data_IF_948450342954
#
_entry.id   IF_948450342954
#
_cell.length_a   1.000
_cell.length_b   1.000
_cell.length_c   1.000
_cell.angle_alpha   90.00
_cell.angle_beta   90.00
_cell.angle_gamma   90.00
#
_symmetry.space_group_name_H-M   'P 1'
#
loop_
_entity.id
_entity.type
_entity.pdbx_description
1 polymer ?
#
# COMPACT_ATOMS: atom_id res chain seq x y z
N UNK A 1 -14.80 5.31 -13.90
CA UNK A 1 -13.78 5.31 -12.90
C UNK A 1 -12.91 4.28 -13.20
N UNK A 2 -11.70 4.66 -13.24
CA UNK A 2 -10.51 3.62 -13.93
C UNK A 2 -10.18 3.66 -11.87
N UNK A 3 -10.44 2.12 -12.15
CA UNK A 3 -9.88 1.22 -10.39
C UNK A 3 -8.70 1.28 -10.58
N UNK A 4 -8.34 2.05 -8.76
CA UNK A 4 -6.91 2.69 -8.49
C UNK A 4 -6.16 1.15 -7.84
N UNK A 5 -4.82 0.64 -8.06
CA UNK A 5 -4.31 -0.30 -7.71
C UNK A 5 -3.23 -0.24 -6.78
N UNK A 6 -3.50 -0.39 -5.61
CA UNK A 6 -2.55 0.11 -4.25
C UNK A 6 -2.14 -1.05 -3.39
N UNK A 7 -0.67 -1.70 -3.62
CA UNK A 7 -0.36 -2.55 -3.05
C UNK A 7 0.54 -2.18 -1.65
N UNK A 8 0.11 -2.77 -0.80
CA UNK A 8 0.84 -2.80 0.37
C UNK A 8 2.17 -3.86 0.66
N UNK A 9 3.29 -3.87 0.66
CA UNK A 9 4.60 -4.45 1.12
C UNK A 9 4.83 -4.24 2.80
N UNK A 10 5.13 -5.76 3.27
CA UNK A 10 5.16 -5.67 4.93
C UNK A 10 6.74 -6.67 4.70
N UNK A 11 6.81 -7.12 5.44
CA UNK A 11 7.70 -8.16 6.16
C UNK A 11 7.00 -9.53 6.18
N UNK A 12 5.86 -9.93 6.89
CA UNK A 12 5.41 -10.88 7.29
C UNK A 12 3.65 -10.99 6.98
N UNK A 13 3.09 -10.11 6.24
CA UNK A 13 1.92 -9.80 5.27
C UNK A 13 0.38 -10.32 6.71
N UNK A 14 1.02 -10.99 7.79
CA UNK A 14 -0.31 -11.31 8.03
C UNK A 14 -1.49 -10.21 8.71
N UNK A 15 -0.27 -9.08 9.70
CA UNK A 15 -1.39 -7.90 10.15
C UNK A 15 -2.31 -7.01 9.06
N UNK A 16 -1.03 -7.09 8.27
CA UNK A 16 -1.19 -5.77 6.95
C UNK A 16 -2.72 -6.51 6.15
N UNK A 17 -3.13 -7.91 6.15
CA UNK A 17 -4.39 -8.61 5.33
C UNK A 17 -5.76 -7.70 6.30
N UNK A 18 -5.02 -7.57 7.76
CA UNK A 18 -6.52 -6.96 7.92
C UNK A 18 -6.81 -5.56 7.63
N UNK A 19 -5.48 -4.55 7.56
CA UNK A 19 -5.38 -3.44 7.25
C UNK A 19 -5.87 -3.15 5.64
N UNK A 20 -5.75 -4.23 4.94
CA UNK A 20 -6.13 -3.76 3.41
C UNK A 20 -7.92 -4.13 3.63
N UNK A 21 -8.18 -5.03 4.60
CA UNK A 21 -9.71 -5.26 4.60
C UNK A 21 -10.31 -4.18 5.03
N UNK A 22 -9.80 -3.55 5.88
CA UNK A 22 -9.80 -1.91 6.43
C UNK A 22 -9.80 -0.90 5.63
N UNK A 23 -9.38 -0.77 4.22
CA UNK A 23 -8.73 0.33 3.38
C UNK A 23 -9.95 -0.04 2.30
N UNK A 24 -9.79 -1.41 2.09
CA UNK A 24 -11.16 -1.69 1.34
C UNK A 24 -12.11 -1.34 1.32
N UNK A 25 -12.81 -1.53 2.90
CA UNK A 25 -14.09 -0.87 3.68
C UNK A 25 -14.31 0.35 3.26
N UNK A 26 -12.98 0.85 3.55
CA UNK A 26 -13.24 2.76 3.70
C UNK A 26 -13.45 2.71 2.16
N UNK A 27 -12.69 2.58 1.32
CA UNK A 27 -12.21 2.84 -0.11
C UNK A 27 -14.28 2.73 -0.60
N UNK A 28 -14.75 1.47 -0.88
CA UNK A 28 -16.17 1.36 -0.63
C UNK A 28 -17.01 2.73 0.41
N UNK A 29 -16.89 2.63 1.63
CA UNK A 29 -18.08 3.69 1.87
C UNK A 29 -17.65 5.30 1.57
N UNK A 30 -16.60 5.18 0.70
CA UNK A 30 -16.27 6.86 0.12
C UNK A 30 -16.48 6.91 -1.40
N UNK A 31 -16.78 5.81 -1.93
CA UNK A 31 -17.24 5.36 -3.32
C UNK A 31 -15.83 5.97 -3.98
N UNK A 32 -15.00 5.41 -3.69
CA UNK A 32 -13.36 5.17 -4.61
C UNK A 32 -13.48 3.47 -4.81
N UNK A 33 -13.34 3.46 -5.83
CA UNK A 33 -12.79 2.05 -6.97
C UNK A 33 -11.36 1.82 -6.50
N UNK A 34 -11.04 0.87 -5.84
CA UNK A 34 -9.90 0.86 -5.16
C UNK A 34 -9.51 -1.05 -5.42
N UNK A 35 -9.01 -1.57 -5.96
CA UNK A 35 -8.38 -2.33 -5.49
C UNK A 35 -6.82 -2.33 -4.48
N UNK A 36 -7.01 -3.37 -3.48
CA UNK A 36 -6.03 -3.00 -2.11
C UNK A 36 -5.72 -4.21 -2.06
N UNK A 37 -4.22 -4.88 -1.57
CA UNK A 37 -4.14 -6.08 -1.40
C UNK A 37 -2.41 -6.18 -0.81
N UNK A 38 -2.01 -7.23 0.06
CA UNK A 38 -0.96 -7.13 0.36
C UNK A 38 0.58 -8.22 0.23
N UNK A 39 1.44 -7.61 -0.44
CA UNK A 39 2.72 -9.20 -0.72
C UNK A 39 4.03 -8.54 0.04
N UNK A 40 4.87 -9.57 -0.01
CA UNK A 40 6.03 -9.73 0.83
C UNK A 40 6.76 -8.38 0.35
N UNK A 41 7.44 -7.42 1.28
CA UNK A 41 8.33 -6.83 0.46
C UNK A 41 9.47 -6.91 -0.53
N UNK A 42 9.95 -8.63 -0.15
CA UNK A 42 10.72 -9.31 -1.09
C UNK A 42 10.18 -9.39 -2.50
N UNK A 43 8.86 -9.56 -2.52
CA UNK A 43 8.02 -9.95 -3.49
C UNK A 43 7.60 -8.61 -4.34
N UNK A 44 7.37 -7.38 -3.72
CA UNK A 44 7.12 -6.48 -4.00
C UNK A 44 7.35 -5.89 -5.69
N UNK A 45 8.53 -5.70 -5.96
CA UNK A 45 9.46 -5.76 -7.20
C UNK A 45 9.05 -6.30 -8.43
N UNK A 46 8.87 -7.79 -7.85
CA UNK A 46 8.88 -8.24 -9.07
C UNK A 46 7.11 -8.30 -9.64
N UNK A 47 6.39 -8.31 -8.68
CA UNK A 47 5.28 -7.68 -8.70
C UNK A 47 4.67 -7.08 -9.87
N UNK A 48 5.25 -5.89 -9.65
CA UNK A 48 4.71 -4.26 -10.08
C UNK A 48 5.62 -4.74 -11.91
N UNK A 49 6.66 -5.52 -11.71
CA UNK A 49 6.75 -5.49 -13.36
C UNK A 49 6.06 -6.55 -14.05
N UNK A 50 4.98 -7.34 -13.19
CA UNK A 50 4.39 -8.36 -13.96
C UNK A 50 3.13 -7.51 -14.19
N UNK A 51 2.45 -7.05 -12.94
CA UNK A 51 1.00 -6.27 -12.47
C UNK A 51 1.19 -4.89 -12.76
N UNK A 52 0.20 -4.27 -12.94
CA UNK A 52 0.02 -2.75 -13.05
C UNK A 52 -0.57 -2.50 -11.65
N UNK A 53 0.11 -1.23 -11.41
CA UNK A 53 0.26 -0.79 -9.47
C UNK A 53 0.21 0.59 -9.53
N UNK A 54 -0.67 1.47 -9.01
CA UNK A 54 -0.20 2.65 -8.73
C UNK A 54 0.20 3.43 -7.93
N UNK A 55 -0.24 3.07 -7.10
CA UNK A 55 0.35 3.22 -5.32
C UNK A 55 1.17 1.96 -4.87
N UNK A 56 2.37 1.94 -4.38
CA UNK A 56 3.17 1.27 -3.41
C UNK A 56 3.11 2.49 -1.99
N UNK A 57 2.49 1.03 -0.41
CA UNK A 57 2.49 1.23 0.68
C UNK A 57 3.67 0.71 1.65
N UNK A 58 4.41 0.96 2.10
CA UNK A 58 5.01 0.28 3.15
C UNK A 58 5.05 0.43 4.57
N UNK A 59 4.84 -0.87 5.18
CA UNK A 59 4.47 -1.36 6.56
C UNK A 59 5.42 -0.38 7.47
N UNK A 60 5.07 -0.43 8.37
CA UNK A 60 6.51 0.52 8.92
C UNK A 60 7.52 -0.40 10.03
N UNK A 61 7.31 -1.46 9.47
CA UNK A 61 7.94 -2.84 9.44
C UNK A 61 9.32 -2.43 8.82
N UNK A 62 8.80 -2.05 7.73
CA UNK A 62 10.11 -1.91 6.59
C UNK A 62 10.01 -0.83 5.82
N UNK A 63 10.11 0.51 6.42
CA UNK A 63 9.89 1.77 6.51
C UNK A 63 11.44 1.70 5.55
N UNK A 64 12.68 0.97 6.25
CA UNK A 64 13.92 1.30 6.16
C UNK A 64 14.18 0.82 4.69
N UNK A 65 13.32 0.66 3.78
CA UNK A 65 13.04 -0.29 2.66
C UNK A 65 12.94 1.52 1.88
N UNK A 66 12.34 2.25 2.11
CA UNK A 66 11.60 3.03 1.57
C UNK A 66 12.42 4.27 0.69
N UNK A 67 14.13 4.39 0.89
CA UNK A 67 14.80 5.07 -0.56
C UNK A 67 14.86 4.04 -1.24
N UNK A 68 15.11 2.31 -0.88
CA UNK A 68 15.39 1.39 -2.06
C UNK A 68 13.89 1.54 -2.94
N UNK A 69 12.70 1.73 -1.81
CA UNK A 69 11.71 1.00 -2.71
C UNK A 69 11.60 2.77 -4.13
N UNK A 70 11.76 4.10 -3.39
CA UNK A 70 11.47 4.87 -3.85
C UNK A 70 12.44 5.03 -5.50
N UNK A 71 13.80 4.45 -5.30
CA UNK A 71 14.53 4.33 -6.33
C UNK A 71 13.92 3.52 -7.76
N UNK A 72 13.49 2.33 -6.80
CA UNK A 72 13.46 1.41 -8.04
C UNK A 72 11.86 2.05 -8.81
N UNK A 73 10.65 2.26 -7.95
CA UNK A 73 9.49 2.84 -7.89
C UNK A 73 9.25 4.05 -9.33
N UNK A 74 10.37 4.72 -8.71
CA UNK A 74 10.12 6.52 -9.93
C UNK A 74 10.35 6.28 -11.19
N UNK A 75 11.28 5.66 -11.42
CA UNK A 75 11.14 5.32 -13.32
C UNK A 75 9.84 4.34 -13.78
N UNK A 76 9.09 4.02 -12.88
CA UNK A 76 7.96 3.14 -13.73
C UNK A 76 6.91 4.62 -12.84
N UNK A 77 7.04 5.61 -12.53
CA UNK A 77 6.00 6.46 -12.48
C UNK A 77 5.62 6.09 -11.07
N UNK A 78 5.58 5.13 -9.94
CA UNK A 78 4.67 4.65 -8.88
C UNK A 78 5.07 5.39 -7.84
N UNK A 79 4.41 6.29 -6.90
CA UNK A 79 4.35 6.78 -5.59
C UNK A 79 4.74 5.91 -4.67
N UNK A 80 6.10 6.28 -3.67
CA UNK A 80 6.10 5.21 -2.79
C UNK A 80 5.27 6.11 -0.98
N UNK A 81 5.00 5.37 -0.69
CA UNK A 81 4.25 5.84 0.87
C UNK A 81 5.25 4.80 1.94
N UNK A 82 4.87 5.50 3.39
CA UNK A 82 5.14 4.48 4.14
C UNK A 82 3.66 5.01 5.17
N UNK A 83 3.17 3.55 6.07
CA UNK A 83 2.32 3.87 6.82
C UNK A 83 2.84 4.41 8.22
N UNK A 84 2.26 5.23 8.72
CA UNK A 84 2.29 5.96 9.65
C UNK A 84 2.16 4.63 11.04
N UNK A 85 3.06 4.52 12.00
CA UNK A 85 2.75 3.52 12.70
C UNK A 85 1.62 3.50 13.59
N UNK A 86 1.25 4.52 14.08
CA UNK A 86 -0.28 4.82 14.76
C UNK A 86 -0.92 4.77 14.00
N UNK A 87 -1.18 4.69 12.55
CA UNK A 87 -2.61 4.05 11.53
C UNK A 87 -2.41 2.54 11.50
N UNK A 88 -0.89 2.37 11.46
CA UNK A 88 -1.18 0.58 11.52
C UNK A 88 -1.39 -0.17 12.40
N UNK A 89 -0.87 0.49 13.69
CA UNK A 89 -1.23 -0.28 15.08
C UNK A 89 -3.15 -0.39 15.40
N UNK A 90 -3.52 0.80 14.95
CA UNK A 90 -5.17 0.54 15.38
C UNK A 90 -5.84 0.69 14.54
N UNK A 91 -5.46 0.00 13.10
CA UNK A 91 -5.92 -0.21 11.72
C UNK A 91 -6.66 0.49 11.20
N UNK A 92 -6.33 1.82 11.14
CA UNK A 92 -7.00 3.01 10.66
C UNK A 92 -6.98 2.91 8.92
N UNK A 93 -7.88 1.81 8.78
CA UNK A 93 -7.90 2.29 7.05
C UNK A 93 -8.27 3.52 6.22
N UNK A 94 -8.96 3.93 6.81
CA UNK A 94 -9.62 5.08 6.55
C UNK A 94 -8.56 5.62 6.34
N UNK A 95 -7.87 6.51 7.10
CA UNK A 95 -6.97 6.99 7.55
C UNK A 95 -5.46 7.01 6.54
N UNK A 96 -5.22 5.94 6.78
CA UNK A 96 -4.40 5.47 5.58
C UNK A 96 -4.94 5.70 3.87
N UNK A 97 -5.98 5.32 3.92
CA UNK A 97 -6.28 6.06 2.36
C UNK A 97 -6.47 7.16 2.27
N UNK A 98 -7.62 8.05 3.19
CA UNK A 98 -6.96 9.57 3.00
C UNK A 98 -5.58 10.14 2.63
N UNK A 99 -4.37 9.37 3.49
CA UNK A 99 -3.82 10.62 3.42
C UNK A 99 -2.65 10.13 2.58
N UNK A 100 -2.36 8.79 2.14
CA UNK A 100 -1.39 7.90 1.20
C UNK A 100 -1.89 8.35 -0.21
N UNK A 101 -3.27 7.84 -0.59
CA UNK A 101 -3.88 7.84 -1.50
C UNK A 101 -5.17 9.20 -2.10
N UNK A 102 -5.69 9.42 -1.02
CA UNK A 102 -6.54 10.67 -1.28
C UNK A 102 -5.56 11.95 -1.31
#
# INVERSE_FOLDING_TARGET
MEKKVIMLACAAGMSTSLLVSKMQKAATEKGFDAEIFAVAAAEAQDYVEKQHVDVVLLGPQVRFMEADFKKKMEPKGIPVGVIPMADYGMMNGAKVLELQIL
#
